data_IF_691251988823
#
_entry.id   IF_691251988823
#
_cell.length_a   1.000
_cell.length_b   1.000
_cell.length_c   1.000
_cell.angle_alpha   90.00
_cell.angle_beta   90.00
_cell.angle_gamma   90.00
#
_symmetry.space_group_name_H-M   'P 1'
#
loop_
_entity.id
_entity.type
_entity.pdbx_description
1 polymer ?
#
# COMPACT_ATOMS: atom_id res chain seq x y z
N UNK A 1 35.12 36.53 -27.48
CA UNK A 1 33.74 35.07 -27.90
C UNK A 1 34.87 34.21 -29.11
N UNK A 2 36.43 34.13 -29.77
CA UNK A 2 36.63 33.50 -30.68
C UNK A 2 37.63 32.81 -29.71
N UNK A 3 38.76 33.38 -29.05
CA UNK A 3 39.41 33.16 -28.13
C UNK A 3 39.51 31.91 -27.22
N UNK A 4 38.78 31.42 -26.68
CA UNK A 4 37.79 30.35 -25.59
C UNK A 4 37.81 28.93 -26.28
N UNK A 5 37.31 29.14 -27.45
CA UNK A 5 36.70 28.21 -28.42
C UNK A 5 38.36 27.34 -28.80
N UNK A 6 39.97 27.77 -29.26
CA UNK A 6 41.04 27.91 -29.79
C UNK A 6 42.16 27.05 -28.37
N UNK A 7 41.47 27.78 -27.18
CA UNK A 7 42.49 27.08 -25.72
C UNK A 7 41.44 26.20 -25.82
N UNK A 8 40.55 25.41 -25.70
CA UNK A 8 39.70 24.28 -25.66
C UNK A 8 40.39 22.91 -27.01
N UNK A 9 40.34 23.68 -27.64
CA UNK A 9 40.75 22.39 -28.78
C UNK A 9 42.74 22.28 -28.67
N UNK A 10 43.36 23.19 -28.06
CA UNK A 10 44.94 23.27 -28.33
C UNK A 10 45.11 22.49 -27.12
N UNK A 11 44.03 22.17 -25.92
CA UNK A 11 44.58 21.60 -24.26
C UNK A 11 44.02 20.04 -24.94
N UNK A 12 43.40 20.02 -25.86
CA UNK A 12 42.99 18.55 -26.24
C UNK A 12 44.21 18.22 -27.57
N UNK A 13 44.93 19.22 -28.24
CA UNK A 13 46.55 18.39 -28.92
C UNK A 13 47.11 17.92 -28.41
N UNK A 14 47.29 18.22 -26.90
CA UNK A 14 48.59 18.04 -26.05
C UNK A 14 48.66 17.31 -25.07
N UNK A 15 47.28 16.50 -24.88
CA UNK A 15 47.28 15.25 -23.81
C UNK A 15 47.55 13.93 -24.80
N UNK A 16 48.49 12.95 -23.85
CA UNK A 16 48.60 11.84 -24.27
C UNK A 16 47.09 11.02 -24.26
N UNK A 17 47.15 9.77 -24.98
CA UNK A 17 46.08 8.97 -24.54
C UNK A 17 45.66 8.70 -23.22
N UNK A 18 46.94 8.25 -22.64
CA UNK A 18 46.91 7.84 -21.56
C UNK A 18 46.75 9.23 -20.52
N UNK A 19 46.83 10.52 -20.80
CA UNK A 19 46.33 11.58 -19.60
C UNK A 19 44.52 11.09 -19.89
N UNK A 20 44.26 11.21 -20.83
CA UNK A 20 42.38 10.86 -21.10
C UNK A 20 42.00 9.74 -20.38
N UNK A 21 42.93 8.87 -20.74
CA UNK A 21 42.00 7.62 -19.79
C UNK A 21 42.70 8.06 -17.69
N UNK A 22 43.35 8.92 -17.51
CA UNK A 22 43.85 9.15 -16.13
C UNK A 22 42.57 9.98 -15.89
N UNK A 23 42.37 10.99 -16.95
CA UNK A 23 41.18 12.11 -16.31
C UNK A 23 40.08 11.50 -16.13
N UNK A 24 39.38 9.98 -16.93
CA UNK A 24 38.52 9.31 -16.56
C UNK A 24 38.26 8.60 -15.88
N UNK A 25 39.30 8.33 -15.17
CA UNK A 25 39.58 7.46 -14.19
C UNK A 25 38.28 7.80 -13.34
N UNK A 26 37.77 6.60 -12.52
CA UNK A 26 36.37 7.14 -11.65
C UNK A 26 37.53 7.05 -10.22
N UNK A 27 37.10 8.11 -9.54
CA UNK A 27 38.01 8.31 -8.23
C UNK A 27 36.83 7.12 -7.18
N UNK A 28 37.70 6.95 -6.09
CA UNK A 28 37.19 6.20 -4.74
C UNK A 28 35.74 6.79 -4.08
N UNK A 29 35.96 8.13 -4.50
CA UNK A 29 34.25 8.98 -4.03
C UNK A 29 33.72 8.85 -4.94
N UNK A 30 33.96 9.42 -6.06
CA UNK A 30 32.49 8.90 -7.40
C UNK A 30 32.19 7.72 -7.23
N UNK A 31 33.40 6.50 -6.78
CA UNK A 31 32.49 5.19 -7.13
C UNK A 31 31.40 5.10 -5.98
N UNK A 32 32.08 5.45 -4.56
CA UNK A 32 30.84 5.34 -3.51
C UNK A 32 29.45 6.24 -4.07
N UNK A 33 30.18 7.53 -4.78
CA UNK A 33 28.36 8.52 -4.62
C UNK A 33 27.45 7.59 -5.96
N UNK A 34 27.99 6.83 -6.86
CA UNK A 34 27.86 6.09 -7.98
C UNK A 34 27.32 4.72 -7.47
N UNK A 35 28.09 4.22 -6.42
CA UNK A 35 27.22 3.05 -5.94
C UNK A 35 26.15 3.47 -4.86
N UNK A 36 26.01 4.13 -3.67
CA UNK A 36 24.94 5.04 -3.48
C UNK A 36 24.19 4.92 -4.11
N UNK A 37 23.94 5.88 -5.49
CA UNK A 37 23.30 6.68 -6.18
C UNK A 37 22.60 5.17 -7.06
N UNK A 38 22.80 4.07 -7.33
CA UNK A 38 22.61 3.31 -8.16
C UNK A 38 21.82 2.33 -7.20
N UNK A 39 21.99 2.18 -5.85
CA UNK A 39 21.50 1.85 -5.01
C UNK A 39 20.36 2.57 -4.36
N UNK A 40 19.99 3.77 -4.58
CA UNK A 40 18.78 4.49 -4.49
C UNK A 40 17.83 4.14 -5.38
N UNK A 41 17.99 3.95 -6.37
CA UNK A 41 16.85 2.83 -7.06
C UNK A 41 16.39 1.72 -6.60
N UNK A 42 17.11 1.39 -6.22
CA UNK A 42 17.08 -0.24 -5.74
C UNK A 42 16.10 -0.34 -4.05
N UNK A 43 16.50 0.70 -3.43
CA UNK A 43 15.94 1.06 -2.29
C UNK A 43 14.60 1.30 -1.90
N UNK A 44 13.78 0.13 -2.17
CA UNK A 44 12.19 -0.14 -1.80
C UNK A 44 12.32 0.64 -0.08
N UNK A 45 11.28 1.77 -0.69
CA UNK A 45 10.88 2.60 0.47
C UNK A 45 9.70 1.81 0.98
N UNK A 46 10.18 1.17 2.30
CA UNK A 46 9.13 0.32 3.77
C UNK A 46 8.17 1.58 3.92
N UNK A 47 6.52 1.26 3.81
CA UNK A 47 5.54 1.67 4.30
C UNK A 47 5.15 1.32 5.49
N UNK A 48 5.24 1.90 6.37
CA UNK A 48 4.37 1.81 7.90
C UNK A 48 3.11 1.18 7.53
N UNK A 49 2.96 0.11 8.47
CA UNK A 49 1.35 -0.19 8.87
C UNK A 49 1.14 -0.77 9.56
N UNK A 50 -0.03 0.18 10.06
CA UNK A 50 -0.70 0.05 11.97
C UNK A 50 -1.37 -1.56 11.95
N UNK A 51 -0.53 -2.84 11.94
CA UNK A 51 -1.09 -4.11 11.98
C UNK A 51 -2.14 -4.17 12.85
N UNK A 52 -1.50 -4.63 14.23
CA UNK A 52 -2.32 -4.99 15.22
C UNK A 52 -3.12 -3.62 15.76
N UNK A 53 -3.86 -3.94 16.96
CA UNK A 53 -4.66 -2.67 18.12
C UNK A 53 -3.43 -2.59 19.00
N UNK A 54 -3.81 -1.66 19.22
CA UNK A 54 -2.86 -0.93 20.17
C UNK A 54 -2.52 0.42 20.09
N UNK A 55 -1.08 1.05 20.74
CA UNK A 55 -0.65 2.33 20.37
C UNK A 55 0.84 2.03 20.12
N UNK A 56 0.77 3.09 18.77
CA UNK A 56 1.88 2.93 18.33
C UNK A 56 2.79 4.51 18.32
N UNK A 57 4.04 4.09 18.83
CA UNK A 57 4.92 5.14 19.21
C UNK A 57 5.53 5.91 18.40
N UNK A 58 5.51 6.82 17.82
CA UNK A 58 6.11 6.95 16.21
C UNK A 58 7.12 8.32 16.48
N UNK A 59 8.15 8.78 15.88
CA UNK A 59 9.03 9.70 15.77
C UNK A 59 8.78 10.40 14.21
N UNK A 60 7.79 11.29 14.13
CA UNK A 60 7.75 11.81 12.80
C UNK A 60 9.14 12.61 12.32
N UNK A 61 9.63 12.10 11.15
CA UNK A 61 10.95 13.05 10.43
C UNK A 61 10.26 14.21 10.16
N UNK A 62 11.36 15.58 10.02
CA UNK A 62 11.17 16.38 9.20
C UNK A 62 11.39 16.25 7.70
N UNK A 63 11.53 17.15 6.49
CA UNK A 63 11.52 17.13 5.44
C UNK A 63 13.26 17.24 5.35
N UNK A 64 13.82 15.92 4.64
CA UNK A 64 15.03 16.04 4.60
C UNK A 64 15.61 17.27 3.36
N UNK A 65 16.57 17.94 3.50
CA UNK A 65 16.57 18.73 2.70
C UNK A 65 17.77 18.25 1.39
N UNK A 66 17.68 19.01 0.50
CA UNK A 66 18.36 18.77 -0.92
C UNK A 66 19.71 18.38 -1.13
N UNK A 67 20.78 17.92 -1.33
CA UNK A 67 22.26 17.24 -1.84
C UNK A 67 22.93 19.02 -1.49
N UNK A 68 22.27 19.66 -2.23
CA UNK A 68 22.90 21.22 -2.47
C UNK A 68 22.49 22.12 -1.19
N UNK A 69 21.95 21.90 -0.14
CA UNK A 69 21.20 22.34 1.05
C UNK A 69 20.04 23.10 0.97
N UNK A 70 19.28 23.08 -0.25
CA UNK A 70 18.10 23.65 -0.66
C UNK A 70 17.09 22.78 0.43
N UNK A 71 15.49 23.37 0.12
CA UNK A 71 14.59 22.52 0.62
C UNK A 71 13.50 23.76 -0.06
N UNK A 72 12.84 22.42 -0.41
CA UNK A 72 11.61 22.14 -1.63
C UNK A 72 10.63 22.61 -0.50
N UNK A 73 10.22 22.07 0.07
CA UNK A 73 9.37 22.21 1.42
C UNK A 73 9.76 22.64 3.00
N UNK A 74 9.66 23.35 3.72
CA UNK A 74 9.85 23.23 5.05
C UNK A 74 8.76 22.55 6.04
N UNK A 75 8.83 21.83 6.72
CA UNK A 75 7.29 20.70 7.45
C UNK A 75 8.20 19.38 7.56
N UNK A 76 7.26 18.26 7.42
CA UNK A 76 7.24 17.00 7.82
C UNK A 76 6.66 15.84 6.87
N UNK A 77 5.98 16.40 6.09
CA UNK A 77 5.12 16.08 5.09
C UNK A 77 4.49 16.65 3.81
N UNK A 78 4.42 15.81 2.93
CA UNK A 78 3.48 16.07 1.74
C UNK A 78 2.01 15.66 1.12
N UNK A 79 1.68 16.53 0.82
CA UNK A 79 -0.05 16.28 0.46
C UNK A 79 -0.10 15.05 -0.73
N UNK A 80 -1.38 14.03 -0.25
CA UNK A 80 -1.26 12.94 -1.71
C UNK A 80 -2.40 12.82 -2.07
N UNK A 81 -2.59 12.50 -3.23
CA UNK A 81 -4.08 12.59 -3.89
C UNK A 81 -3.99 10.77 -4.98
N UNK A 82 -4.93 10.41 -4.64
CA UNK A 82 -4.50 8.53 -4.83
C UNK A 82 -6.01 7.94 -5.08
N UNK A 83 -5.86 6.94 -5.82
CA UNK A 83 -6.91 5.87 -5.80
C UNK A 83 -6.72 4.93 -5.87
N UNK A 84 -7.41 4.11 -5.30
CA UNK A 84 -7.47 2.62 -5.13
C UNK A 84 -8.37 1.63 -6.62
N UNK A 85 -7.81 1.53 -7.44
CA UNK A 85 -8.09 1.08 -8.48
C UNK A 85 -8.70 -0.90 -8.32
N UNK A 86 -10.05 -0.71 -8.16
CA UNK A 86 -10.78 -1.99 -8.43
C UNK A 86 -11.18 -2.37 -9.62
N UNK A 87 -10.22 -3.36 -10.07
CA UNK A 87 -10.21 -4.20 -11.35
C UNK A 87 -10.77 -5.47 -11.47
N UNK A 88 -11.88 -5.60 -11.88
CA UNK A 88 -12.90 -6.72 -12.30
C UNK A 88 -11.76 -7.53 -13.14
N UNK A 89 -11.06 -9.28 -13.04
CA UNK A 89 -10.83 -9.68 -13.75
C UNK A 89 -11.68 -10.03 -14.36
N UNK A 90 -11.21 -10.71 -15.94
CA UNK A 90 -12.00 -11.23 -16.90
C UNK A 90 -11.89 -12.97 -16.44
N UNK A 91 -12.93 -13.61 -16.29
CA UNK A 91 -13.55 -14.66 -15.70
C UNK A 91 -14.60 -15.54 -16.33
N UNK A 92 -14.32 -17.08 -16.87
CA UNK A 92 -15.22 -17.98 -16.73
C UNK A 92 -15.85 -18.48 -16.24
N UNK A 93 -15.76 -17.61 -14.79
CA UNK A 93 -16.69 -18.71 -13.45
C UNK A 93 -17.52 -17.47 -12.57
N UNK A 94 -17.81 -17.97 -12.57
CA UNK A 94 -19.66 -17.50 -11.71
C UNK A 94 -18.42 -16.29 -10.43
N UNK A 95 -17.47 -17.09 -9.94
CA UNK A 95 -17.25 -15.78 -8.91
C UNK A 95 -15.76 -14.99 -9.64
N UNK A 96 -16.45 -13.51 -9.24
CA UNK A 96 -15.10 -12.14 -9.21
C UNK A 96 -14.34 -12.43 -8.67
N UNK A 97 -13.29 -12.22 -9.63
CA UNK A 97 -11.70 -11.90 -8.89
C UNK A 97 -11.52 -10.55 -9.16
N UNK A 98 -10.89 -9.81 -8.22
CA UNK A 98 -10.53 -8.31 -8.29
C UNK A 98 -8.95 -8.27 -8.54
N UNK A 99 -8.33 -7.22 -8.92
CA UNK A 99 -6.80 -6.64 -8.92
C UNK A 99 -7.17 -5.26 -8.55
N UNK A 100 -5.68 -4.98 -7.43
CA UNK A 100 -6.48 -3.74 -6.62
C UNK A 100 -4.91 -2.83 -7.40
N UNK A 101 -4.92 -1.72 -7.56
CA UNK A 101 -3.87 -1.05 -7.84
C UNK A 101 -3.78 0.58 -7.73
N UNK A 102 -3.12 1.04 -6.52
CA UNK A 102 -3.19 2.02 -6.01
C UNK A 102 -2.65 3.24 -7.07
N UNK A 103 -2.76 4.57 -7.87
CA UNK A 103 -2.60 5.41 -8.67
C UNK A 103 -2.46 6.56 -7.95
N UNK A 104 -1.80 7.58 -8.13
CA UNK A 104 -1.85 9.03 -7.87
C UNK A 104 -2.43 9.95 -8.92
N UNK A 105 -2.99 10.83 -8.34
CA UNK A 105 -3.30 11.88 -9.67
C UNK A 105 -2.34 12.10 -10.55
N UNK A 106 -2.38 11.97 -11.95
CA UNK A 106 -1.24 12.12 -12.45
C UNK A 106 -0.72 13.74 -12.98
N UNK A 107 -1.59 14.60 -12.61
CA UNK A 107 -1.19 16.09 -12.99
C UNK A 107 -0.42 16.34 -11.15
N UNK A 108 -0.72 15.79 -10.42
CA UNK A 108 0.48 15.92 -9.16
C UNK A 108 1.62 15.12 -9.36
N UNK A 109 2.02 14.14 -10.29
CA UNK A 109 3.11 13.51 -10.83
C UNK A 109 3.56 14.67 -12.03
N UNK A 110 3.15 15.70 -12.34
CA UNK A 110 3.93 16.85 -13.43
C UNK A 110 3.32 16.25 -14.80
N UNK A 111 2.34 15.12 -15.21
CA UNK A 111 1.76 15.52 -16.40
C UNK A 111 0.83 16.02 -16.74
N UNK A 112 0.27 16.32 -18.13
CA UNK A 112 -0.81 17.54 -18.67
C UNK A 112 -1.80 16.80 -18.46
N UNK A 113 -2.29 16.12 -18.50
CA UNK A 113 -3.66 15.27 -18.33
C UNK A 113 -4.17 14.35 -17.31
N UNK A 114 -4.77 14.39 -16.73
CA UNK A 114 -5.30 13.15 -15.64
C UNK A 114 -6.78 12.00 -16.35
N UNK A 115 -6.26 10.80 -16.84
CA UNK A 115 -7.44 10.54 -16.93
C UNK A 115 -8.48 10.32 -16.48
N UNK A 116 -8.86 10.16 -14.91
CA UNK A 116 -9.53 9.68 -14.10
C UNK A 116 -10.64 10.84 -14.21
N UNK A 117 -10.01 11.80 -13.64
CA UNK A 117 -10.46 13.37 -13.97
C UNK A 117 -11.42 13.72 -15.37
N UNK A 118 -10.66 13.15 -16.37
CA UNK A 118 -10.94 13.55 -17.76
C UNK A 118 -12.62 12.96 -17.71
N UNK A 119 -12.30 11.24 -17.59
CA UNK A 119 -13.43 10.24 -17.75
C UNK A 119 -14.72 11.24 -16.62
N UNK A 120 -14.23 11.26 -15.18
CA UNK A 120 -14.74 11.84 -14.48
C UNK A 120 -16.24 12.63 -14.86
N UNK A 121 -15.44 13.91 -15.15
CA UNK A 121 -15.96 15.13 -15.71
C UNK A 121 -17.15 14.78 -16.87
N UNK A 122 -16.64 14.08 -17.60
CA UNK A 122 -17.07 13.45 -19.01
C UNK A 122 -18.52 12.75 -18.53
N UNK A 123 -18.32 11.80 -17.71
CA UNK A 123 -19.33 11.10 -17.04
C UNK A 123 -20.31 11.76 -16.69
N UNK A 124 -20.08 12.80 -15.63
CA UNK A 124 -21.24 13.34 -14.50
C UNK A 124 -21.86 14.30 -15.63
N UNK A 125 -21.04 14.81 -16.65
CA UNK A 125 -21.76 15.40 -17.63
C UNK A 125 -23.10 14.48 -18.34
N UNK A 126 -22.60 13.84 -19.10
CA UNK A 126 -23.38 12.65 -19.24
C UNK A 126 -24.24 12.40 -19.11
N UNK A 127 -24.18 11.94 -17.70
CA UNK A 127 -25.70 11.59 -16.74
C UNK A 127 -26.24 13.02 -16.33
N UNK A 128 -25.92 13.96 -16.10
CA UNK A 128 -26.70 15.14 -16.02
C UNK A 128 -27.48 15.69 -17.38
N UNK A 129 -27.31 14.91 -18.45
CA UNK A 129 -27.45 15.75 -19.86
C UNK A 129 -29.19 14.44 -19.90
N UNK A 130 -28.22 13.31 -19.51
CA UNK A 130 -29.77 12.53 -19.43
C UNK A 130 -30.75 12.01 -18.34
N UNK A 131 -30.78 13.56 -17.47
CA UNK A 131 -31.11 13.68 -16.17
C UNK A 131 -31.05 12.77 -14.96
N UNK A 132 -30.12 12.22 -14.86
CA UNK A 132 -30.03 11.13 -13.94
C UNK A 132 -28.89 11.85 -12.85
N UNK A 133 -29.71 12.60 -11.89
CA UNK A 133 -28.81 13.92 -10.73
C UNK A 133 -28.09 12.40 -10.12
N UNK A 134 -28.78 11.36 -9.34
CA UNK A 134 -28.26 10.56 -8.47
C UNK A 134 -26.81 9.87 -9.02
N UNK A 135 -26.71 9.32 -10.14
CA UNK A 135 -25.50 8.72 -11.03
C UNK A 135 -24.50 10.00 -11.21
N UNK A 136 -25.03 11.21 -11.49
CA UNK A 136 -24.14 12.28 -11.73
C UNK A 136 -23.32 11.98 -10.37
N UNK A 137 -24.06 11.87 -8.82
CA UNK A 137 -23.53 12.64 -7.80
C UNK A 137 -22.35 11.24 -6.91
N UNK A 138 -23.20 9.94 -7.90
CA UNK A 138 -21.98 8.53 -7.24
C UNK A 138 -21.29 8.64 -8.16
N UNK A 139 -21.14 9.09 -9.56
CA UNK A 139 -19.80 9.13 -10.30
C UNK A 139 -18.80 10.32 -9.47
N UNK A 140 -19.95 12.23 -9.46
CA UNK A 140 -18.58 12.63 -9.00
C UNK A 140 -18.17 12.64 -7.68
N UNK A 141 -18.55 11.32 -6.42
CA UNK A 141 -17.85 11.06 -5.37
C UNK A 141 -18.52 12.29 -4.74
N UNK A 142 -19.80 12.65 -4.35
CA UNK A 142 -20.55 13.01 -3.64
C UNK A 142 -20.11 12.85 -2.11
N UNK A 143 -20.94 13.87 -1.11
CA UNK A 143 -20.96 13.71 0.37
C UNK A 143 -20.58 12.63 1.16
N UNK A 144 -20.85 11.17 0.13
CA UNK A 144 -21.02 9.86 1.56
C UNK A 144 -20.07 8.80 0.96
N UNK A 145 -19.00 9.11 0.34
CA UNK A 145 -17.71 8.51 0.05
C UNK A 145 -18.02 7.56 -0.92
N UNK A 146 -17.09 7.59 -2.00
CA UNK A 146 -17.09 6.58 -2.96
C UNK A 146 -17.07 7.58 -4.05
N UNK A 147 -17.27 7.16 -5.97
CA UNK A 147 -17.15 7.42 -6.76
C UNK A 147 -15.75 8.00 -7.28
N UNK A 148 -15.36 8.55 -7.97
CA UNK A 148 -14.27 8.26 -9.31
C UNK A 148 -13.15 9.60 -8.64
N UNK A 149 -13.48 10.04 -7.37
CA UNK A 149 -13.15 11.16 -6.44
C UNK A 149 -11.33 10.83 -6.09
N UNK A 150 -10.85 11.43 -5.83
CA UNK A 150 -9.33 10.78 -5.07
C UNK A 150 -9.04 11.45 -3.69
N UNK A 151 -9.06 10.22 -3.51
CA UNK A 151 -8.65 10.70 -1.93
C UNK A 151 -7.80 11.01 -1.51
N UNK A 152 -7.33 12.32 -0.60
CA UNK A 152 -6.81 13.24 0.01
C UNK A 152 -5.94 12.61 1.11
N UNK A 153 -4.97 12.84 1.50
CA UNK A 153 -3.99 12.36 2.57
C UNK A 153 -2.73 13.14 2.52
N UNK A 154 -2.07 12.47 3.42
CA UNK A 154 -0.55 13.35 4.28
C UNK A 154 0.31 11.98 4.06
N UNK A 155 1.60 12.47 3.26
CA UNK A 155 2.78 11.53 3.44
C UNK A 155 3.31 11.62 4.07
N UNK A 156 4.42 10.77 5.60
CA UNK A 156 5.39 11.98 6.20
C UNK A 156 6.15 10.31 6.75
N UNK A 157 7.86 10.64 6.38
CA UNK A 157 8.49 9.55 7.16
C UNK A 157 8.59 9.67 8.85
N UNK A 158 8.64 8.39 9.54
CA UNK A 158 8.59 8.02 10.81
C UNK A 158 9.58 6.83 10.74
N UNK A 159 10.09 7.43 12.20
CA UNK A 159 10.49 5.89 13.12
C UNK A 159 9.70 5.62 14.10
N UNK A 160 9.57 4.14 13.88
CA UNK A 160 8.55 3.16 15.10
C UNK A 160 9.99 3.61 16.28
N UNK A 161 9.35 4.32 17.48
CA UNK A 161 9.98 4.30 18.79
C UNK A 161 10.08 2.86 18.76
N UNK A 162 9.34 1.71 19.19
CA UNK A 162 9.37 0.73 19.65
C UNK A 162 10.26 -0.36 19.09
N UNK A 163 9.92 -0.27 17.22
CA UNK A 163 11.00 -1.20 16.62
C UNK A 163 12.02 -0.34 15.82
N UNK A 164 12.46 0.47 16.81
CA UNK A 164 13.56 1.72 15.46
C UNK A 164 14.57 0.81 14.75
N UNK A 165 15.09 -0.17 14.81
CA UNK A 165 15.59 -1.15 14.05
C UNK A 165 15.21 -1.42 12.73
N UNK A 166 14.01 -1.24 12.77
CA UNK A 166 13.59 -1.60 11.56
C UNK A 166 13.88 -0.38 10.78
N UNK A 167 14.43 1.09 10.39
CA UNK A 167 14.91 2.17 10.10
C UNK A 167 13.33 3.17 9.82
N UNK A 168 13.76 3.70 8.97
CA UNK A 168 12.93 4.83 8.12
C UNK A 168 11.66 4.04 7.35
N UNK A 169 10.99 4.53 7.77
CA UNK A 169 9.35 4.03 7.17
C UNK A 169 8.51 5.08 6.63
N UNK A 170 7.99 4.88 5.49
CA UNK A 170 7.21 5.85 5.52
C UNK A 170 5.41 6.26 5.91
N UNK A 171 4.63 6.83 6.36
CA UNK A 171 3.32 6.53 6.48
C UNK A 171 2.57 7.62 5.69
N UNK A 172 1.15 7.19 5.53
CA UNK A 172 0.60 7.78 5.00
C UNK A 172 -0.68 7.66 6.04
N UNK A 173 -1.47 9.49 6.27
CA UNK A 173 -2.59 9.25 6.61
C UNK A 173 -3.67 9.80 5.90
N UNK A 174 -4.82 9.70 6.63
CA UNK A 174 -5.81 10.14 5.46
C UNK A 174 -6.05 11.62 6.10
N UNK A 175 -6.84 12.58 5.24
CA UNK A 175 -6.52 13.91 5.84
C UNK A 175 -7.48 14.54 6.65
N UNK A 176 -8.30 13.41 7.48
CA UNK A 176 -8.49 13.65 8.74
C UNK A 176 -7.92 13.67 10.17
N UNK A 177 -7.21 12.44 9.64
CA UNK A 177 -6.02 12.03 11.11
C UNK A 177 -5.06 12.88 10.91
N UNK A 178 -4.43 13.72 9.74
CA UNK A 178 -3.13 14.33 9.33
C UNK A 178 -4.00 15.80 10.43
N UNK A 179 -5.16 16.41 10.02
CA UNK A 179 -6.02 17.39 10.84
C UNK A 179 -6.40 17.63 11.90
N UNK A 180 -6.09 16.00 12.61
CA UNK A 180 -6.88 15.96 14.42
C UNK A 180 -4.86 16.01 14.75
N UNK A 181 -3.46 15.60 14.23
CA UNK A 181 -1.94 15.80 14.41
C UNK A 181 -1.88 17.13 14.06
N UNK A 182 -1.80 18.10 13.16
CA UNK A 182 -1.70 18.92 12.76
C UNK A 182 -2.55 20.37 14.10
N UNK A 183 -3.41 19.78 14.79
CA UNK A 183 -4.39 20.77 15.60
C UNK A 183 -3.79 20.30 16.76
N UNK A 184 -3.58 19.50 17.34
CA UNK A 184 -2.51 18.69 18.36
C UNK A 184 -1.24 19.10 18.34
N UNK A 185 -0.42 19.38 16.97
CA UNK A 185 0.60 19.72 17.41
C UNK A 185 0.92 21.41 17.40
N UNK A 186 -0.09 22.38 16.67
CA UNK A 186 -0.12 23.41 17.20
C UNK A 186 -0.63 23.99 18.17
N UNK A 187 -1.58 23.54 19.05
CA UNK A 187 -2.11 23.66 20.45
C UNK A 187 -0.54 23.53 21.34
N UNK A 188 -0.18 22.49 21.28
CA UNK A 188 1.14 22.18 21.67
C UNK A 188 2.44 23.78 21.43
N UNK A 189 2.14 23.68 20.36
CA UNK A 189 3.65 24.38 19.97
C UNK A 189 2.79 25.90 20.58
N UNK A 190 2.18 25.99 20.36
CA UNK A 190 1.47 27.76 20.61
C UNK A 190 1.81 28.02 22.61
N UNK A 191 2.04 26.60 22.83
CA UNK A 191 2.11 26.83 24.27
C UNK A 191 3.14 26.66 24.90
N UNK A 192 4.35 25.86 23.74
CA UNK A 192 5.90 26.35 23.74
C UNK A 192 6.02 27.42 23.39
N UNK A 193 6.07 27.97 22.50
CA UNK A 193 6.23 29.37 22.11
C UNK A 193 5.80 30.64 22.77
N UNK A 194 5.21 30.17 23.51
CA UNK A 194 4.76 31.46 25.03
C UNK A 194 5.69 31.56 25.98
N UNK A 195 6.37 30.53 26.07
CA UNK A 195 7.40 30.52 26.76
C UNK A 195 8.92 30.81 26.37
N UNK A 196 8.96 29.57 24.88
CA UNK A 196 10.36 30.34 23.96
C UNK A 196 9.66 30.69 22.94
N UNK A 197 10.32 31.98 22.38
CA UNK A 197 9.72 31.78 21.19
C UNK A 197 10.70 31.48 19.65
N UNK A 198 11.38 30.74 20.30
CA UNK A 198 12.13 30.11 19.55
C UNK A 198 12.03 28.36 18.83
N UNK A 199 10.88 28.32 19.90
CA UNK A 199 11.13 26.82 20.07
C UNK A 199 10.37 26.26 18.61
N UNK A 200 11.36 24.95 18.73
CA UNK A 200 11.63 24.79 17.27
C UNK A 200 9.74 23.62 17.03
N UNK A 201 9.68 23.16 15.84
CA UNK A 201 8.38 22.31 15.88
C UNK A 201 8.53 21.03 16.70
N UNK A 202 7.17 20.94 17.73
CA UNK A 202 7.58 20.14 18.41
C UNK A 202 7.37 18.42 18.61
N UNK A 203 7.12 18.05 16.87
CA UNK A 203 6.99 16.76 16.77
C UNK A 203 8.14 16.29 15.85
N UNK A 204 8.47 17.04 14.70
CA UNK A 204 9.39 16.49 14.01
C UNK A 204 10.58 17.44 13.86
N UNK A 205 10.93 18.31 15.21
CA UNK A 205 12.50 19.04 15.08
C UNK A 205 13.59 18.16 15.32
N UNK A 206 14.81 18.08 14.69
CA UNK A 206 15.83 16.97 14.68
C UNK A 206 16.04 16.40 16.72
N UNK A 207 16.03 17.22 17.45
CA UNK A 207 16.83 17.30 19.06
C UNK A 207 15.47 17.65 19.33
N UNK A 208 14.44 17.81 19.78
CA UNK A 208 13.40 18.31 20.79
C UNK A 208 12.20 18.25 20.41
N UNK A 209 12.06 16.58 19.88
CA UNK A 209 10.31 16.64 19.12
C UNK A 209 9.74 15.46 20.54
N UNK A 210 8.80 15.52 20.60
CA UNK A 210 7.71 14.73 21.27
C UNK A 210 7.40 13.49 20.35
N UNK A 211 7.32 12.37 20.79
CA UNK A 211 6.56 11.09 20.52
C UNK A 211 5.30 11.60 20.24
N UNK A 212 4.86 11.03 18.72
CA UNK A 212 3.38 11.33 18.01
C UNK A 212 2.91 9.91 18.43
N UNK A 213 1.83 8.95 19.50
CA UNK A 213 0.79 8.59 19.64
C UNK A 213 -0.31 8.09 18.44
N UNK A 214 -0.06 6.72 17.98
CA UNK A 214 -1.54 6.58 17.20
C UNK A 214 -2.10 5.48 17.90
N UNK A 215 -3.20 5.68 18.43
CA UNK A 215 -3.60 4.20 19.34
C UNK A 215 -5.21 3.91 18.33
N UNK A 216 -4.72 3.01 17.56
CA UNK A 216 -5.94 2.08 16.74
C UNK A 216 -6.60 1.20 17.67
N UNK A 217 -7.52 1.67 17.92
CA UNK A 217 -8.83 0.68 18.75
C UNK A 217 -9.97 0.28 18.01
N UNK A 218 -10.47 -1.10 19.15
CA UNK A 218 -11.57 -1.62 17.89
C UNK A 218 -13.06 -0.92 18.82
N UNK A 219 -13.83 0.04 18.49
CA UNK A 219 -15.05 0.57 18.92
C UNK A 219 -16.61 0.00 18.55
N UNK A 220 -17.42 -0.52 18.95
CA UNK A 220 -18.26 -1.40 18.66
C UNK A 220 -18.13 -1.95 17.23
N UNK A 221 -17.33 -2.57 16.55
CA UNK A 221 -17.05 -2.93 15.78
C UNK A 221 -16.04 -2.12 14.36
N UNK A 222 -16.44 -0.75 14.57
CA UNK A 222 -15.56 0.19 14.34
C UNK A 222 -14.02 -0.05 14.84
N UNK A 223 -12.73 0.35 13.54
CA UNK A 223 -11.81 0.79 14.03
C UNK A 223 -11.56 2.05 13.45
N UNK A 224 -11.29 2.86 15.27
CA UNK A 224 -10.74 3.85 14.77
C UNK A 224 -9.08 4.49 15.47
N UNK A 225 -8.82 5.52 15.45
CA UNK A 225 -7.46 6.38 15.29
C UNK A 225 -7.73 6.84 16.04
N UNK A 226 -7.35 7.24 17.47
CA UNK A 226 -6.53 8.45 18.28
C UNK A 226 -5.55 8.74 18.20
N UNK A 227 -5.08 9.93 17.70
CA UNK A 227 -3.89 10.52 17.52
C UNK A 227 -3.76 11.64 19.06
N UNK A 228 -2.21 11.23 19.44
CA UNK A 228 -2.14 12.28 20.85
C UNK A 228 -0.31 12.59 20.82
N UNK A 229 -0.02 13.23 21.38
CA UNK A 229 1.19 14.02 21.32
C UNK A 229 1.63 13.88 23.02
N UNK A 230 2.35 12.80 23.00
CA UNK A 230 3.15 12.29 24.43
C UNK A 230 3.79 13.05 24.96
N UNK A 231 3.73 14.46 25.38
CA UNK A 231 4.46 15.89 25.92
C UNK A 231 4.72 15.40 27.39
N UNK A 232 4.54 14.38 28.16
CA UNK A 232 4.89 14.06 29.09
C UNK A 232 5.98 13.63 29.41
N UNK A 233 6.22 12.40 28.66
CA UNK A 233 7.84 11.42 27.75
C UNK A 233 8.79 12.68 27.76
N UNK A 234 9.82 11.98 27.50
CA UNK A 234 11.33 12.66 27.21
C UNK A 234 11.37 13.13 25.69
N UNK A 235 11.46 13.99 25.35
CA UNK A 235 11.87 14.53 23.70
C UNK A 235 12.87 13.69 22.94
N UNK A 236 12.89 12.85 21.88
CA UNK A 236 13.67 12.42 21.41
C UNK A 236 14.50 13.40 20.22
N UNK A 237 15.60 12.52 20.33
CA UNK A 237 16.83 13.65 19.50
C UNK A 237 17.47 12.07 18.06
N UNK A 238 17.11 12.86 16.85
CA UNK A 238 17.96 12.07 15.45
C UNK A 238 19.27 12.25 16.04
N UNK A 239 19.40 10.53 15.83
CA UNK A 239 21.48 10.68 15.80
C UNK A 239 21.86 10.91 14.26
N UNK A 240 22.97 11.15 14.50
CA UNK A 240 23.80 11.64 13.02
C UNK A 240 23.26 10.32 12.03
N UNK A 241 23.27 9.23 12.59
CA UNK A 241 23.44 7.75 11.26
C UNK A 241 21.77 8.10 10.88
N UNK A 242 21.11 8.38 12.12
CA UNK A 242 19.90 8.54 11.58
C UNK A 242 19.12 9.86 10.48
N UNK A 243 20.00 10.64 10.91
CA UNK A 243 19.92 11.88 9.82
C UNK A 243 20.66 11.59 8.37
N UNK A 244 21.43 10.87 8.48
CA UNK A 244 22.57 10.66 7.72
C UNK A 244 21.57 9.53 6.41
N UNK A 245 20.59 8.49 7.53
CA UNK A 245 19.95 7.14 6.67
C UNK A 245 18.66 8.58 6.11
N UNK A 246 18.17 9.26 6.47
CA UNK A 246 17.14 10.27 6.20
C UNK A 246 17.46 10.81 4.97
N UNK A 247 18.81 11.28 4.61
CA UNK A 247 19.14 12.53 3.77
C UNK A 247 19.08 11.47 2.11
N UNK A 248 19.68 10.08 2.68
CA UNK A 248 19.75 9.28 1.58
C UNK A 248 18.58 8.74 1.21
N UNK A 249 17.59 8.54 1.99
CA UNK A 249 15.99 8.20 1.76
C UNK A 249 16.04 8.48 0.73
N UNK A 250 14.98 7.94 -0.70
CA UNK A 250 14.31 8.66 -1.31
C UNK A 250 13.34 9.86 -1.00
N UNK A 251 13.06 11.07 -1.99
CA UNK A 251 11.98 12.29 -1.55
C UNK A 251 10.72 11.40 -1.46
N UNK A 252 9.80 12.08 -0.54
CA UNK A 252 8.30 12.07 -0.55
C UNK A 252 7.80 11.76 -2.31
N UNK A 253 8.01 13.13 -2.28
CA UNK A 253 7.39 13.35 -4.07
C UNK A 253 7.67 12.11 -4.84
N UNK A 254 9.06 11.88 -4.70
CA UNK A 254 9.45 10.59 -6.20
C UNK A 254 8.90 9.52 -5.50
N UNK A 255 8.18 8.96 -4.95
CA UNK A 255 7.51 7.94 -4.55
C UNK A 255 6.13 8.02 -4.35
N UNK A 256 5.36 9.19 -4.05
CA UNK A 256 4.20 9.17 -3.85
C UNK A 256 3.56 9.71 -5.23
N UNK A 257 4.23 10.44 -6.08
CA UNK A 257 3.73 10.96 -7.55
C UNK A 257 4.60 9.72 -8.42
N UNK A 258 4.79 8.90 -8.29
CA UNK A 258 5.45 7.83 -9.34
C UNK A 258 3.84 7.56 -10.09
N UNK A 259 3.84 7.36 -11.28
CA UNK A 259 2.87 7.11 -11.95
C UNK A 259 3.56 6.60 -13.22
N UNK A 260 3.47 5.10 -13.28
CA UNK A 260 4.14 4.17 -14.18
C UNK A 260 3.04 3.60 -15.51
N UNK A 261 3.93 3.18 -16.57
CA UNK A 261 2.92 2.22 -17.25
C UNK A 261 2.28 1.05 -16.92
N UNK A 262 2.65 0.76 -15.78
CA UNK A 262 1.85 -0.63 -15.61
C UNK A 262 0.51 0.43 -14.60
N UNK A 263 0.55 1.55 -14.16
CA UNK A 263 -0.62 2.11 -13.40
C UNK A 263 -1.21 3.10 -14.50
N UNK A 264 -0.63 3.27 -15.86
CA UNK A 264 -1.72 3.73 -16.75
C UNK A 264 -2.22 2.59 -17.83
N UNK A 265 -1.77 1.74 -17.64
CA UNK A 265 -2.51 0.24 -18.12
C UNK A 265 -3.56 -0.08 -17.59
N UNK A 266 -3.99 -0.01 -15.69
CA UNK A 266 -4.38 -0.43 -14.77
C UNK A 266 -5.96 0.72 -14.72
N UNK A 267 -5.23 2.08 -15.03
CA UNK A 267 -6.21 2.98 -15.10
C UNK A 267 -6.91 2.74 -16.61
N UNK A 268 -6.63 2.80 -17.51
CA UNK A 268 -7.21 2.57 -19.22
C UNK A 268 -8.34 1.60 -18.94
N UNK A 269 -7.77 0.17 -18.24
CA UNK A 269 -8.51 -0.98 -18.12
C UNK A 269 -9.77 -0.58 -17.19
N UNK A 270 -9.60 0.38 -15.56
CA UNK A 270 -10.53 0.50 -14.72
C UNK A 270 -11.49 1.45 -15.29
N UNK A 271 -11.24 2.54 -16.58
CA UNK A 271 -12.28 3.12 -16.40
C UNK A 271 -13.08 2.79 -17.81
N UNK A 272 -12.51 1.63 -18.56
CA UNK A 272 -13.18 0.74 -19.33
C UNK A 272 -14.66 -0.31 -18.48
N UNK A 273 -13.88 -0.94 -17.62
CA UNK A 273 -14.96 -1.21 -16.67
C UNK A 273 -16.27 -0.48 -16.14
N UNK A 274 -15.81 1.07 -15.82
CA UNK A 274 -16.62 2.10 -15.44
C UNK A 274 -17.62 2.39 -16.61
N UNK A 275 -17.40 2.43 -17.49
CA UNK A 275 -18.21 2.75 -19.07
C UNK A 275 -19.15 1.38 -18.80
N UNK A 276 -18.94 0.40 -18.35
CA UNK A 276 -19.78 -0.64 -18.48
C UNK A 276 -20.35 -0.68 -17.06
N UNK A 277 -20.10 -0.66 -16.14
CA UNK A 277 -20.90 -0.20 -15.13
C UNK A 277 -21.89 0.43 -14.79
N UNK A 278 -21.20 2.11 -15.63
CA UNK A 278 -22.42 2.85 -15.78
C UNK A 278 -23.16 3.01 -16.78
N UNK A 279 -22.77 1.62 -17.78
CA UNK A 279 -23.39 1.90 -19.11
C UNK A 279 -23.22 3.68 -19.86
N UNK A 280 -22.39 3.55 -19.83
CA UNK A 280 -21.97 5.06 -20.51
C UNK A 280 -20.88 4.65 -21.99
N UNK A 281 -20.73 5.26 -22.74
CA UNK A 281 -19.35 5.29 -23.76
C UNK A 281 -18.33 6.10 -23.99
N UNK A 282 -18.03 6.54 -22.38
CA UNK A 282 -17.03 7.38 -22.52
C UNK A 282 -15.56 7.55 -23.12
N UNK A 283 -15.26 6.17 -22.82
CA UNK A 283 -14.05 5.52 -23.30
C UNK A 283 -13.62 5.79 -24.73
N UNK A 284 -14.87 5.35 -25.69
CA UNK A 284 -14.48 5.91 -26.99
C UNK A 284 -14.75 7.13 -27.59
N UNK A 285 -14.91 8.00 -26.50
CA UNK A 285 -15.22 9.34 -27.42
C UNK A 285 -13.52 9.76 -28.02
N UNK A 286 -13.94 10.86 -28.49
CA UNK A 286 -12.53 11.42 -29.49
C UNK A 286 -11.55 12.08 -28.19
N UNK A 287 -12.56 12.58 -27.18
CA UNK A 287 -11.15 13.58 -25.92
C UNK A 287 -10.81 12.61 -25.12
N UNK A 288 -11.61 11.50 -25.10
CA UNK A 288 -10.76 10.51 -23.67
C UNK A 288 -10.07 9.67 -24.26
N UNK A 289 -10.10 9.21 -26.31
CA UNK A 289 -8.76 8.75 -27.01
C UNK A 289 -7.50 9.94 -26.81
N UNK A 290 -8.14 11.39 -26.88
CA UNK A 290 -7.12 11.86 -27.34
C UNK A 290 -6.27 12.08 -25.85
N UNK A 291 -6.88 11.87 -25.05
CA UNK A 291 -6.59 12.60 -23.71
C UNK A 291 -5.56 10.96 -23.32
N UNK A 292 -6.07 9.76 -23.64
CA UNK A 292 -5.09 8.46 -23.29
C UNK A 292 -4.15 8.68 -24.17
N UNK A 293 -3.87 9.28 -25.53
CA UNK A 293 -3.04 9.24 -26.48
C UNK A 293 -1.40 10.18 -25.45
N UNK A 294 -2.17 11.27 -25.36
CA UNK A 294 -1.17 12.50 -24.57
C UNK A 294 -0.84 12.13 -23.95
N UNK A 295 -1.55 11.57 -22.58
CA UNK A 295 -0.45 10.63 -21.42
C UNK A 295 0.59 9.95 -22.04
N UNK A 296 -0.12 8.81 -22.68
CA UNK A 296 0.45 7.76 -23.03
C UNK A 296 1.96 7.90 -23.87
N UNK A 297 2.33 9.31 -23.98
CA UNK A 297 3.70 9.89 -24.86
C UNK A 297 4.05 10.60 -24.27
N UNK A 298 3.72 10.89 -22.85
CA UNK A 298 4.73 11.74 -21.54
C UNK A 298 5.39 10.54 -20.99
N UNK A 299 4.82 9.72 -20.96
CA UNK A 299 5.45 8.47 -19.88
C UNK A 299 6.79 8.23 -20.67
N UNK A 300 8.22 8.02 -19.71
CA UNK A 300 8.99 7.11 -19.77
C UNK A 300 9.06 5.88 -20.85
N UNK A 301 10.19 6.34 -21.86
CA UNK A 301 10.31 5.42 -22.87
C UNK A 301 10.84 3.88 -22.49
N UNK A 302 11.58 3.87 -20.91
CA UNK A 302 12.50 3.31 -20.18
C UNK A 302 11.58 2.54 -19.39
N UNK A 303 10.76 3.28 -18.87
CA UNK A 303 9.81 2.17 -18.03
C UNK A 303 8.71 1.12 -19.38
N UNK A 304 8.93 0.05 -19.02
CA UNK A 304 8.83 -0.70 -19.74
C UNK A 304 7.95 -2.33 -19.48
N UNK A 305 7.25 -1.25 -18.10
CA UNK A 305 6.16 -1.85 -17.09
C UNK A 305 4.82 -2.03 -17.60
N UNK A 306 3.91 -3.55 -18.07
CA UNK A 306 2.62 -3.75 -19.06
C UNK A 306 1.59 -4.06 -18.04
N UNK A 307 0.51 -3.40 -17.77
CA UNK A 307 -0.73 -3.96 -16.81
C UNK A 307 -0.98 -5.23 -17.33
N UNK A 308 -0.85 -6.68 -16.36
CA UNK A 308 -1.46 -7.53 -17.04
C UNK A 308 -2.29 -8.43 -15.34
N UNK A 309 -3.33 -8.72 -15.54
CA UNK A 309 -3.94 -9.33 -14.57
C UNK A 309 -3.24 -10.57 -14.52
N UNK A 310 -2.52 -10.96 -15.14
CA UNK A 310 -1.75 -12.56 -14.23
C UNK A 310 -0.30 -12.09 -13.66
N UNK A 311 -0.79 -12.42 -12.31
CA UNK A 311 0.33 -11.76 -11.07
C UNK A 311 1.88 -12.77 -11.07
N UNK A 312 1.98 -13.49 -12.73
CA UNK A 312 3.50 -13.79 -12.47
C UNK A 312 4.47 -12.91 -13.37
N UNK A 313 4.74 -11.76 -13.61
CA UNK A 313 5.81 -11.22 -13.73
C UNK A 313 6.31 -10.29 -12.57
N UNK A 314 7.90 -10.37 -12.79
CA UNK A 314 8.42 -10.23 -11.41
C UNK A 314 8.17 -8.74 -10.95
N UNK A 315 7.57 -7.84 -11.94
CA UNK A 315 7.21 -6.33 -11.47
C UNK A 315 5.75 -6.37 -11.52
N UNK A 316 5.39 -7.14 -11.34
CA UNK A 316 4.09 -7.43 -10.61
C UNK A 316 3.83 -7.54 -9.01
N UNK A 317 5.46 -8.29 -8.42
CA UNK A 317 5.53 -8.00 -6.79
C UNK A 317 5.94 -6.80 -6.55
N UNK A 318 6.54 -5.93 -7.24
CA UNK A 318 7.25 -4.32 -6.77
C UNK A 318 5.99 -3.98 -6.73
N UNK A 319 4.77 -3.71 -7.12
CA UNK A 319 3.86 -2.79 -7.89
C UNK A 319 2.59 -3.59 -6.71
N UNK A 320 2.71 -4.69 -5.89
CA UNK A 320 1.84 -5.32 -5.19
C UNK A 320 1.86 -4.89 -3.99
N UNK A 321 3.36 -4.41 -3.72
CA UNK A 321 3.75 -4.04 -2.36
C UNK A 321 3.38 -2.61 -2.18
N UNK A 322 3.10 -1.87 -3.02
CA UNK A 322 2.22 -0.63 -3.31
C UNK A 322 0.81 -0.69 -3.31
N UNK A 323 0.34 -1.80 -3.56
CA UNK A 323 -1.32 -1.91 -3.47
C UNK A 323 -1.48 -2.61 -2.11
N UNK A 324 -1.52 -1.27 -0.99
CA UNK A 324 -1.71 -1.95 0.08
C UNK A 324 -3.23 -1.28 0.77
N UNK A 325 -3.70 -2.33 0.05
CA UNK A 325 -5.26 -2.91 0.80
C UNK A 325 -4.79 -2.95 2.36
N UNK A 326 -4.56 -2.14 3.13
CA UNK A 326 -5.26 -2.06 4.67
C UNK A 326 -5.87 -3.11 5.72
N UNK A 327 -5.95 -4.01 5.96
CA UNK A 327 -6.62 -4.33 7.47
C UNK A 327 -8.05 -3.22 7.87
N UNK A 328 -7.24 -2.08 8.13
CA UNK A 328 -8.19 -1.05 8.31
C UNK A 328 -9.00 -0.76 6.91
N UNK A 329 -8.58 -0.95 6.01
CA UNK A 329 -9.10 -0.35 4.80
C UNK A 329 -10.24 -0.81 4.47
N UNK A 330 -10.58 -2.45 5.22
CA UNK A 330 -11.49 -3.19 5.00
C UNK A 330 -12.52 -3.27 5.75
N UNK A 331 -12.29 -3.46 7.44
CA UNK A 331 -13.35 -2.89 8.38
C UNK A 331 -14.08 -1.83 8.39
N UNK A 332 -12.97 -0.07 7.57
CA UNK A 332 -13.91 1.19 7.07
C UNK A 332 -14.93 1.09 6.22
N UNK A 333 -14.63 0.22 5.14
CA UNK A 333 -15.55 -0.23 4.03
C UNK A 333 -16.84 -1.32 4.77
N UNK A 334 -16.15 -2.06 5.75
CA UNK A 334 -17.54 -3.47 6.24
C UNK A 334 -18.38 -2.41 7.49
N UNK A 335 -17.43 -1.42 7.56
CA UNK A 335 -18.58 -0.31 8.48
C UNK A 335 -19.36 0.53 7.79
N UNK A 336 -19.05 1.15 6.91
CA UNK A 336 -19.76 1.97 5.82
C UNK A 336 -21.07 0.71 5.22
N UNK A 337 -20.59 -0.05 5.02
CA UNK A 337 -22.27 -1.19 4.55
C UNK A 337 -23.19 -1.45 5.74
N UNK A 338 -22.67 -1.61 7.42
CA UNK A 338 -23.48 -1.35 8.19
C UNK A 338 -24.14 -0.24 8.76
N UNK A 339 -23.44 0.87 8.58
CA UNK A 339 -23.92 2.03 8.76
C UNK A 339 -25.55 2.17 7.57
N UNK A 340 -24.93 1.74 6.51
CA UNK A 340 -26.21 2.03 5.59
C UNK A 340 -27.51 0.61 5.60
N UNK A 341 -27.19 -0.54 6.58
CA UNK A 341 -27.64 -1.61 6.62
C UNK A 341 -27.77 -2.35 5.70
N UNK A 342 -26.53 -2.09 4.55
CA UNK A 342 -26.18 -3.31 3.69
C UNK A 342 -25.53 -4.64 4.28
N UNK A 343 -26.41 -6.10 3.82
CA UNK A 343 -25.90 -6.85 4.68
C UNK A 343 -24.45 -7.79 3.52
N UNK A 344 -23.69 -8.67 4.18
CA UNK A 344 -22.73 -9.75 3.22
C UNK A 344 -23.18 -9.70 2.12
N UNK A 345 -25.01 -10.14 1.38
CA UNK A 345 -25.44 -10.67 0.70
C UNK A 345 -25.59 -9.66 -0.61
N UNK A 346 -25.38 -8.25 -0.16
CA UNK A 346 -25.98 -7.30 -1.28
C UNK A 346 -24.44 -7.28 -2.09
N UNK A 347 -24.50 -6.54 -3.10
CA UNK A 347 -23.91 -6.06 -4.56
C UNK A 347 -21.89 -5.91 -3.32
N UNK A 348 -22.47 -4.55 -2.65
CA UNK A 348 -21.40 -3.90 -1.91
C UNK A 348 -20.95 -5.01 -0.85
N UNK A 349 -21.74 -6.00 -0.12
CA UNK A 349 -21.27 -6.73 0.59
C UNK A 349 -20.18 -7.78 0.32
N UNK A 350 -20.76 -8.08 -1.32
CA UNK A 350 -19.78 -9.31 -1.91
C UNK A 350 -18.55 -8.48 -1.95
N UNK A 351 -18.31 -7.48 -2.64
CA UNK A 351 -17.34 -6.69 -2.88
C UNK A 351 -16.05 -6.23 -1.95
N UNK A 352 -16.54 -6.04 -0.76
CA UNK A 352 -16.06 -6.02 0.88
C UNK A 352 -15.58 -7.51 0.70
N UNK A 353 -16.31 -8.51 1.05
CA UNK A 353 -15.47 -10.10 0.43
C UNK A 353 -14.64 -10.03 -0.19
N UNK A 354 -14.94 -9.85 -1.63
CA UNK A 354 -13.69 -9.96 -2.36
C UNK A 354 -12.19 -9.37 -1.86
N UNK A 355 -12.36 -8.02 -1.61
CA UNK A 355 -11.50 -7.48 -1.05
C UNK A 355 -10.95 -8.18 0.26
N UNK A 356 -11.29 -8.74 1.44
CA UNK A 356 -11.21 -9.67 2.28
C UNK A 356 -10.47 -10.60 1.72
N UNK A 357 -10.73 -11.31 0.95
CA UNK A 357 -10.07 -12.60 0.20
C UNK A 357 -8.62 -12.04 -0.54
N UNK A 358 -8.58 -10.77 -1.08
CA UNK A 358 -7.67 -10.06 -1.37
C UNK A 358 -6.07 -10.51 -0.53
N UNK A 359 -6.67 -9.95 0.76
CA UNK A 359 -5.85 -9.48 1.89
C UNK A 359 -5.41 -10.69 2.51
N UNK A 360 -6.51 -11.85 2.34
CA UNK A 360 -5.68 -12.72 3.44
C UNK A 360 -4.54 -13.17 2.09
N UNK A 361 -5.03 -13.25 0.72
CA UNK A 361 -3.90 -14.03 -0.14
C UNK A 361 -2.35 -13.65 -0.18
N UNK A 362 -2.55 -11.55 -0.23
CA UNK A 362 -1.66 -10.81 -0.04
C UNK A 362 -0.71 -11.00 0.88
N UNK A 363 -1.33 -11.37 2.67
CA UNK A 363 -0.61 -11.15 3.49
C UNK A 363 -0.03 -12.40 4.00
N UNK A 364 -0.31 -13.76 3.45
CA UNK A 364 -0.16 -15.03 3.08
C UNK A 364 -1.07 -15.77 4.45
N UNK A 365 -1.94 -15.26 5.30
CA UNK A 365 -3.06 -15.50 6.23
C UNK A 365 -3.46 -17.02 5.96
N UNK A 366 -3.67 -17.89 7.04
CA UNK A 366 -4.27 -19.04 7.37
C UNK A 366 -5.59 -18.76 7.33
N UNK A 367 -6.47 -18.33 6.44
CA UNK A 367 -7.72 -18.15 6.89
C UNK A 367 -8.62 -18.87 6.00
N UNK A 368 -9.51 -19.39 6.22
CA UNK A 368 -10.31 -19.85 5.37
C UNK A 368 -11.71 -19.98 4.99
N UNK A 369 -11.84 -19.46 3.79
CA UNK A 369 -13.32 -18.64 3.44
C UNK A 369 -14.33 -19.80 2.98
N UNK A 370 -15.41 -20.16 3.93
CA UNK A 370 -16.30 -20.89 3.75
C UNK A 370 -17.34 -20.07 3.10
N UNK A 371 -18.75 -21.21 2.64
CA UNK A 371 -19.32 -20.17 1.92
C UNK A 371 -21.08 -19.72 3.44
N UNK A 372 -20.53 -20.37 4.85
CA UNK A 372 -21.40 -19.69 5.64
C UNK A 372 -21.26 -18.62 6.38
N UNK A 373 -19.70 -18.84 6.18
CA UNK A 373 -18.70 -17.54 6.90
C UNK A 373 -19.19 -16.31 6.12
N UNK A 374 -19.52 -15.27 7.52
CA UNK A 374 -20.07 -13.82 7.47
C UNK A 374 -18.36 -12.75 7.39
N UNK A 375 -18.81 -11.49 6.10
CA UNK A 375 -17.80 -10.62 6.34
C UNK A 375 -17.40 -10.11 7.78
N UNK A 376 -18.08 -10.10 8.43
CA UNK A 376 -17.61 -10.22 9.96
C UNK A 376 -16.73 -10.87 10.89
N UNK A 377 -17.10 -12.24 10.47
CA UNK A 377 -16.18 -13.14 10.89
C UNK A 377 -15.07 -13.47 9.99
N UNK A 378 -15.08 -13.32 8.81
CA UNK A 378 -14.01 -13.51 7.61
C UNK A 378 -12.76 -12.42 8.59
N UNK A 379 -13.31 -10.83 8.75
CA UNK A 379 -12.15 -9.72 9.24
C UNK A 379 -12.08 -10.21 10.73
N UNK A 380 -12.30 -10.84 11.87
CA UNK A 380 -12.15 -11.12 12.66
C UNK A 380 -11.21 -12.40 12.43
N UNK A 381 -11.62 -12.91 11.56
CA UNK A 381 -10.64 -14.46 11.39
C UNK A 381 -8.91 -13.98 10.74
N UNK A 382 -9.30 -12.59 10.28
CA UNK A 382 -7.66 -12.14 9.61
C UNK A 382 -7.08 -11.26 10.31
N UNK A 383 -7.80 -10.72 11.49
CA UNK A 383 -7.86 -10.19 12.77
C UNK A 383 -7.14 -11.00 13.56
N UNK A 384 -7.48 -11.83 14.06
CA UNK A 384 -7.07 -12.85 14.71
C UNK A 384 -5.84 -13.55 14.24
N UNK A 385 -5.71 -14.37 12.63
CA UNK A 385 -4.44 -14.49 12.18
C UNK A 385 -3.04 -13.54 11.73
N UNK A 386 -3.28 -12.24 12.12
CA UNK A 386 -2.45 -11.21 11.91
C UNK A 386 -2.02 -11.02 13.30
N UNK A 387 -3.32 -11.37 14.38
CA UNK A 387 -2.29 -11.17 16.01
C UNK A 387 -1.51 -12.39 16.35
N UNK A 388 -1.87 -13.30 16.11
CA UNK A 388 -1.69 -15.07 15.70
C UNK A 388 -0.78 -15.13 15.02
N UNK A 389 0.39 -14.68 15.18
CA UNK A 389 2.13 -15.31 13.67
C UNK A 389 1.83 -17.01 13.88
N UNK A 390 1.40 -17.32 12.39
CA UNK A 390 1.48 -18.99 12.77
C UNK A 390 1.61 -20.10 13.40
N UNK A 391 0.89 -20.37 14.02
CA UNK A 391 0.24 -22.10 14.68
C UNK A 391 -0.38 -22.29 13.96
N UNK A 392 0.16 -23.07 12.72
CA UNK A 392 -0.16 -24.03 11.63
C UNK A 392 0.23 -24.22 10.38
N UNK A 393 1.63 -24.68 10.60
CA UNK A 393 1.94 -25.37 9.28
C UNK A 393 2.78 -26.78 9.84
N UNK A 394 2.94 -27.74 10.80
CA UNK A 394 3.42 -28.70 10.97
C UNK A 394 2.31 -29.69 11.26
N UNK A 395 2.52 -30.68 10.61
CA UNK A 395 1.36 -32.30 10.86
C UNK A 395 -0.42 -32.10 10.04
N UNK A 396 0.27 -31.81 9.03
CA UNK A 396 -0.81 -32.50 7.76
C UNK A 396 0.13 -33.12 6.01
N UNK A 397 0.99 -34.04 6.30
CA UNK A 397 1.58 -34.55 5.27
C UNK A 397 2.23 -36.14 5.88
N UNK A 398 1.47 -36.64 5.67
CA UNK A 398 1.76 -37.87 5.64
C UNK A 398 0.78 -38.92 6.01
N UNK A 399 0.02 -39.36 5.03
CA UNK A 399 -0.71 -40.63 4.49
C UNK A 399 -1.67 -40.63 3.59
N UNK A 400 -1.23 -41.07 2.45
CA UNK A 400 -2.07 -41.53 1.63
C UNK A 400 -1.02 -43.10 0.72
N UNK A 401 -1.41 -44.39 1.18
CA UNK A 401 -1.24 -45.38 0.54
C UNK A 401 -0.24 -46.11 -0.18
N UNK A 402 -0.06 -46.62 0.11
CA UNK A 402 0.30 -48.12 -0.39
C UNK A 402 -0.06 -48.97 -0.25
N UNK A 403 -0.52 -50.01 -1.68
CA UNK A 403 -1.51 -51.22 -1.39
C UNK A 403 -0.26 -52.43 -1.59
N UNK A 404 -0.80 -53.53 -0.41
CA UNK A 404 -0.78 -55.19 -0.76
C UNK A 404 0.67 -55.57 -1.08
N UNK A 405 0.91 -56.85 -0.27
CA UNK A 405 2.31 -57.72 -0.90
C UNK A 405 2.78 -58.94 0.26
N UNK A 406 1.82 -59.65 0.37
CA UNK A 406 1.74 -61.41 1.17
C UNK A 406 3.29 -61.83 1.72
N UNK A 407 2.94 -62.58 2.39
CA UNK A 407 4.27 -63.86 2.69
C UNK A 407 5.43 -63.19 3.49
N UNK A 408 6.19 -64.12 4.52
CA UNK A 408 5.43 -65.25 5.39
C UNK A 408 6.62 -65.49 6.48
N UNK A 409 6.09 -65.88 7.52
CA UNK A 409 7.07 -66.76 8.66
C UNK A 409 8.22 -65.92 9.75
N UNK A 410 7.97 -66.50 10.84
CA UNK A 410 9.08 -66.68 11.43
C UNK A 410 8.37 -66.14 13.08
N UNK A 411 7.63 -66.79 13.93
CA UNK A 411 7.90 -67.40 14.94
C UNK A 411 9.09 -67.16 15.98
N UNK A 412 8.82 -65.88 17.29
CA UNK A 412 8.65 -67.13 18.28
C UNK A 412 7.79 -66.19 19.55
N UNK A 413 7.10 -67.07 20.64
CA UNK A 413 6.90 -67.10 21.79
C UNK A 413 7.12 -65.81 22.36
N UNK A 414 6.44 -65.33 23.94
CA UNK A 414 5.65 -66.14 25.29
C UNK A 414 4.84 -65.35 26.07
N UNK A 415 3.82 -66.12 26.35
CA UNK A 415 3.78 -65.45 27.32
C UNK A 415 1.93 -64.77 27.84
N UNK A 416 1.12 -65.17 27.62
CA UNK A 416 -0.26 -65.68 28.66
C UNK A 416 -0.60 -64.68 29.59
N UNK A 417 -1.77 -64.08 29.83
CA UNK A 417 -3.10 -65.23 30.10
C UNK A 417 -4.17 -64.09 30.15
N UNK A 418 -5.35 -64.73 29.54
CA UNK A 418 -6.49 -64.52 30.34
C UNK A 418 -7.42 -63.35 30.73
N UNK A 419 -8.50 -62.91 30.53
CA UNK A 419 -9.42 -63.83 30.67
C UNK A 419 -10.92 -63.43 29.47
N UNK A 420 -11.62 -64.26 29.26
CA UNK A 420 -13.14 -64.57 28.79
C UNK A 420 -13.89 -63.24 28.44
N UNK A 421 -14.46 -62.76 27.02
CA UNK A 421 -15.35 -63.13 26.09
C UNK A 421 -16.79 -63.20 26.92
N UNK A 422 -17.91 -63.63 26.54
CA UNK A 422 -18.19 -62.91 24.89
C UNK A 422 -19.67 -62.68 25.38
N UNK A 423 -20.43 -61.80 23.59
CA UNK A 423 -21.32 -62.53 23.28
C UNK A 423 -22.98 -61.95 23.65
N UNK A 424 -23.50 -60.93 22.80
CA UNK A 424 -24.51 -62.31 21.30
C UNK A 424 -25.02 -61.01 20.73
N UNK A 425 -24.47 -61.11 19.42
CA UNK A 425 -26.07 -61.15 18.59
C UNK A 425 -27.18 -60.66 18.31
N UNK A 426 -27.37 -60.07 16.93
CA UNK A 426 -27.79 -60.34 15.75
C UNK A 426 -29.42 -60.28 16.38
N UNK A 427 -30.24 -59.48 15.85
CA UNK A 427 -31.13 -59.67 14.12
C UNK A 427 -31.70 -58.42 13.96
N UNK A 428 -31.41 -57.82 12.52
CA UNK A 428 -32.32 -57.12 11.35
C UNK A 428 -34.32 -57.27 12.50
N UNK A 429 -34.41 -56.02 11.68
CA UNK A 429 -35.56 -55.56 10.35
C UNK A 429 -37.08 -56.11 11.45
N UNK A 430 -38.07 -54.89 11.67
CA UNK A 430 -38.88 -54.54 10.22
C UNK A 430 -39.18 -52.83 10.90
N UNK A 431 -39.69 -52.38 9.73
CA UNK A 431 -40.77 -51.12 9.99
C UNK A 431 -41.65 -51.44 10.70
N UNK A 432 -42.36 -50.71 11.57
CA UNK A 432 -43.22 -49.77 10.84
C UNK A 432 -43.00 -48.02 10.43
#
# INVERSE_FOLDING_TARGET
MQDENLQEKDILAGMSVEDLFLKSQESYETAQARAAEENKGFAKTEFFRMEKLGTYRLRVLPIAPNPDGTTDRNGYEYPIHQMLLELEKPSKSNKAQYAYVTVPRTTDAGYSVDLIDTYRRMAVSEAKDNGDEKMAEKIAGGSFGGGLKFSYGHATYILDLDERAKGIQLLTLSHSQFKDLDERKFKLWQKKLAKNSSYPCPISSIANAYPVEIEKKKNNSKTEYAISIDNEADTDTLSKEELTALLNTPRIPEIIFRYSRYQFGATVEFLKQCDNKYNLNIMDSEEMKEAIEKLSSELSKEDTSEFTFDKRSKDAKENAENSTVSIDSLFDKFEDLQEQGLGDKTEEGQELRGLIRAFIEQEHLSVRITRSTSNQELLDMIEEAMQGGDKTSKDIQTKVVQETGSEEQGSEETGNEEEAKPRTTRERRRRE
#
